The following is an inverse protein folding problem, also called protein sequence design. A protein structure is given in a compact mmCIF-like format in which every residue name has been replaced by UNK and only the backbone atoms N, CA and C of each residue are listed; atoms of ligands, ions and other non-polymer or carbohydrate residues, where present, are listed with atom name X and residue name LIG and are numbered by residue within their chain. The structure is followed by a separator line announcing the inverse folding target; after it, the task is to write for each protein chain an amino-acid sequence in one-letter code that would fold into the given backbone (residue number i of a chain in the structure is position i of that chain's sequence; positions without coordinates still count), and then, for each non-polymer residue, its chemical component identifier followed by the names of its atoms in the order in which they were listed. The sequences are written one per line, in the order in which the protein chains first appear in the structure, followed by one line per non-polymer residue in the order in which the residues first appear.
data_IF_060043041907
#
_entry.id   IF_060043041907
#
_cell.length_a   1.000
_cell.length_b   1.000
_cell.length_c   1.000
_cell.angle_alpha   90.00
_cell.angle_beta   90.00
_cell.angle_gamma   90.00
#
_symmetry.space_group_name_H-M   'P 1'
#
loop_
_entity.id
_entity.type
_entity.pdbx_description
1 polymer ?
#
# COMPACT_ATOMS: atom_id res chain seq x y z
N UNK A 1 -17.30 56.41 9.39
CA UNK A 1 -17.51 55.71 10.60
C UNK A 1 -18.58 54.27 10.37
N UNK A 2 -18.21 53.39 10.20
CA UNK A 2 -16.88 52.48 10.39
C UNK A 2 -17.18 51.14 9.25
N UNK A 3 -16.30 51.22 8.23
CA UNK A 3 -16.21 50.37 7.29
C UNK A 3 -15.81 48.82 7.73
N UNK A 4 -17.28 48.25 7.97
CA UNK A 4 -16.48 46.42 8.18
C UNK A 4 -15.92 45.87 7.57
N UNK A 5 -14.69 45.78 7.92
CA UNK A 5 -13.23 45.21 7.00
C UNK A 5 -13.74 43.65 7.17
N UNK A 6 -14.23 42.72 6.36
CA UNK A 6 -14.31 41.51 5.93
C UNK A 6 -12.83 41.57 6.25
N UNK A 7 -12.61 40.37 7.22
CA UNK A 7 -11.37 39.75 7.37
C UNK A 7 -11.58 38.52 6.09
N UNK A 8 -10.08 38.03 5.40
CA UNK A 8 -10.22 37.22 4.47
C UNK A 8 -10.15 36.14 4.93
N UNK A 9 -11.26 35.17 5.19
CA UNK A 9 -11.11 34.11 5.41
C UNK A 9 -9.69 33.26 4.90
N UNK A 10 -8.97 33.30 5.45
CA UNK A 10 -7.27 32.25 5.75
C UNK A 10 -8.01 30.97 5.25
N UNK A 11 -8.01 30.43 3.64
CA UNK A 11 -7.73 29.15 2.81
C UNK A 11 -6.90 28.32 3.86
N UNK A 12 -7.59 27.51 4.81
CA UNK A 12 -6.38 26.99 5.28
C UNK A 12 -5.93 26.28 4.41
N UNK A 13 -4.60 26.04 4.11
CA UNK A 13 -4.29 25.05 2.96
C UNK A 13 -3.75 23.73 3.60
N UNK A 14 -4.53 22.76 3.11
CA UNK A 14 -4.72 21.65 3.59
C UNK A 14 -3.76 20.64 2.77
N UNK A 15 -3.58 20.81 2.06
CA UNK A 15 -2.62 20.27 0.55
C UNK A 15 -1.55 20.04 0.65
N UNK A 16 -0.17 19.57 0.46
CA UNK A 16 0.49 19.65 0.22
C UNK A 16 1.39 20.41 -1.07
N UNK A 17 2.58 21.36 -1.23
CA UNK A 17 2.98 21.79 -2.08
C UNK A 17 3.59 21.33 -3.08
N UNK A 18 2.42 20.07 -3.83
CA UNK A 18 3.26 18.68 -4.63
C UNK A 18 3.09 19.59 -6.08
N UNK A 19 2.40 20.87 -6.68
CA UNK A 19 2.32 21.12 -8.01
C UNK A 19 3.90 22.00 -7.92
N UNK A 20 4.46 22.77 -7.04
CA UNK A 20 5.56 23.42 -7.22
C UNK A 20 6.67 22.84 -7.19
N UNK A 21 6.42 21.18 -6.05
CA UNK A 21 7.81 20.35 -6.12
C UNK A 21 8.01 19.63 -6.90
N UNK A 22 6.59 19.27 -7.73
CA UNK A 22 6.85 18.88 -9.72
C UNK A 22 7.16 19.66 -9.93
N UNK A 23 7.21 20.84 -10.17
CA UNK A 23 7.58 21.93 -11.04
C UNK A 23 9.52 22.24 -11.02
N UNK A 24 9.49 22.37 -9.95
CA UNK A 24 11.33 22.14 -10.09
C UNK A 24 11.68 20.69 -10.25
N UNK A 25 10.99 19.57 -10.08
CA UNK A 25 11.80 18.52 -10.69
C UNK A 25 12.21 18.68 -12.31
N UNK A 26 11.19 18.86 -12.70
CA UNK A 26 11.63 19.16 -14.45
C UNK A 26 12.00 20.10 -14.62
N UNK A 27 12.98 21.44 -13.94
CA UNK A 27 13.50 22.33 -14.30
C UNK A 27 15.11 21.71 -14.04
N UNK A 28 15.17 20.42 -13.19
CA UNK A 28 16.59 19.87 -12.92
C UNK A 28 16.99 19.07 -14.57
N UNK A 29 18.37 19.62 -14.68
CA UNK A 29 19.19 18.53 -15.45
C UNK A 29 18.95 16.73 -15.60
N UNK A 30 18.82 15.88 -16.35
CA UNK A 30 18.71 14.55 -15.99
C UNK A 30 19.84 14.32 -15.44
N UNK A 31 20.38 13.60 -14.27
CA UNK A 31 21.49 13.31 -13.40
C UNK A 31 22.01 12.26 -13.77
N UNK A 32 20.96 10.91 -14.42
CA UNK A 32 21.18 9.82 -14.45
C UNK A 32 21.09 9.65 -15.93
N UNK A 33 22.29 8.97 -16.67
CA UNK A 33 21.90 8.03 -17.65
C UNK A 33 21.19 7.10 -18.20
N UNK A 34 20.35 7.77 -18.81
CA UNK A 34 18.43 6.92 -18.84
C UNK A 34 19.09 5.41 -19.29
N UNK A 35 19.12 4.73 -18.57
CA UNK A 35 19.28 2.98 -19.18
C UNK A 35 18.27 2.75 -20.04
N UNK A 36 18.29 2.62 -21.44
CA UNK A 36 17.31 2.81 -22.36
C UNK A 36 16.00 1.70 -21.45
N UNK A 37 14.98 2.01 -21.24
CA UNK A 37 13.69 1.55 -20.94
C UNK A 37 12.61 2.37 -22.06
N UNK A 38 12.31 1.17 -23.30
CA UNK A 38 11.83 1.64 -23.66
C UNK A 38 10.89 2.50 -24.22
N UNK A 39 10.82 3.50 -25.21
CA UNK A 39 9.95 4.47 -25.63
C UNK A 39 8.60 4.23 -25.02
N UNK A 40 7.51 4.31 -24.34
CA UNK A 40 6.33 4.57 -24.53
C UNK A 40 6.23 6.01 -25.27
N UNK A 41 5.51 4.89 -26.49
CA UNK A 41 5.21 6.03 -27.41
C UNK A 41 3.96 7.32 -27.07
N UNK A 42 4.58 8.58 -27.02
CA UNK A 42 3.43 9.45 -26.76
C UNK A 42 2.45 9.78 -27.54
N UNK A 43 1.06 9.14 -27.36
CA UNK A 43 0.18 10.08 -28.38
C UNK A 43 -0.79 9.24 -28.50
N UNK A 44 -0.84 7.50 -28.04
CA UNK A 44 -1.79 6.69 -28.20
C UNK A 44 -2.82 7.09 -26.88
N UNK A 45 -3.97 7.10 -27.30
CA UNK A 45 -5.38 7.13 -26.17
C UNK A 45 -4.92 5.35 -25.96
N UNK A 46 -4.69 5.06 -24.66
CA UNK A 46 -4.10 3.87 -24.22
C UNK A 46 -5.66 3.46 -23.73
N UNK A 47 -6.68 2.66 -24.30
CA UNK A 47 -7.71 2.13 -23.93
C UNK A 47 -7.36 1.70 -22.39
N UNK A 48 -7.51 1.68 -21.31
CA UNK A 48 -7.80 1.46 -19.91
C UNK A 48 -8.02 -0.01 -20.52
N UNK A 49 -7.41 -1.03 -20.21
CA UNK A 49 -7.70 -2.69 -20.10
C UNK A 49 -7.97 -2.49 -18.25
N UNK A 50 -9.30 -3.08 -17.85
CA UNK A 50 -9.79 -2.83 -16.89
C UNK A 50 -9.76 -4.73 -16.89
N UNK A 51 -8.88 -4.96 -15.50
CA UNK A 51 -8.98 -6.70 -15.20
C UNK A 51 -9.79 -6.59 -13.98
N UNK A 52 -10.68 -7.56 -14.12
CA UNK A 52 -11.22 -8.18 -13.19
C UNK A 52 -10.44 -9.21 -12.33
N UNK A 53 -9.95 -8.47 -11.26
CA UNK A 53 -9.62 -9.50 -10.30
C UNK A 53 -10.27 -10.59 -9.36
N UNK A 54 -9.53 -11.73 -9.62
CA UNK A 54 -10.19 -12.85 -8.75
C UNK A 54 -11.01 -12.21 -7.24
N UNK A 55 -12.70 -12.27 -7.27
CA UNK A 55 -13.63 -11.59 -6.22
C UNK A 55 -13.92 -13.05 -5.13
N UNK A 56 -13.26 -13.46 -4.02
CA UNK A 56 -13.47 -14.20 -2.96
C UNK A 56 -14.44 -13.71 -2.03
N UNK A 57 -14.86 -14.99 -1.70
CA UNK A 57 -16.54 -14.80 -0.43
C UNK A 57 -15.36 -15.69 0.65
N UNK A 58 -15.02 -14.80 1.85
CA UNK A 58 -14.59 -15.13 3.09
C UNK A 58 -15.39 -16.01 3.95
N UNK A 59 -16.89 -15.84 3.41
CA UNK A 59 -17.72 -16.67 4.42
C UNK A 59 -17.41 -17.86 3.88
N UNK A 60 -17.16 -18.37 3.13
CA UNK A 60 -16.83 -20.22 2.98
C UNK A 60 -15.44 -20.66 3.58
N UNK A 61 -14.61 -19.64 4.05
CA UNK A 61 -13.64 -20.08 5.31
C UNK A 61 -14.41 -20.97 6.22
N UNK A 62 -15.52 -20.31 6.97
CA UNK A 62 -16.39 -20.61 8.23
C UNK A 62 -17.33 -21.78 7.69
N UNK A 63 -17.36 -22.24 6.24
CA UNK A 63 -18.68 -23.44 6.18
C UNK A 63 -18.32 -24.20 6.56
N UNK A 64 -19.94 -24.84 6.75
CA UNK A 64 -19.93 -26.47 8.15
C UNK A 64 -19.49 -27.35 6.77
N UNK A 65 -19.93 -27.03 5.27
CA UNK A 65 -19.40 -27.68 4.66
C UNK A 65 -17.83 -27.73 4.27
N UNK A 66 -16.93 -29.04 4.21
CA UNK A 66 -15.91 -29.64 3.78
C UNK A 66 -15.48 -28.79 2.43
N UNK A 67 -16.13 -28.93 1.68
CA UNK A 67 -15.26 -28.85 -0.06
C UNK A 67 -16.05 -27.71 -0.34
N UNK A 68 -16.78 -26.69 0.19
CA UNK A 68 -16.76 -25.37 0.14
C UNK A 68 -15.46 -24.48 1.10
N UNK A 69 -14.85 -24.76 1.94
CA UNK A 69 -14.02 -24.54 2.98
C UNK A 69 -12.32 -24.59 1.85
N UNK A 70 -12.56 -25.79 1.55
CA UNK A 70 -11.70 -26.56 0.24
C UNK A 70 -11.31 -25.45 -0.31
N UNK A 71 -12.99 -25.68 -1.07
CA UNK A 71 -12.60 -24.40 -2.86
C UNK A 71 -12.33 -23.37 -2.50
N UNK A 72 -12.55 -22.73 -1.14
CA UNK A 72 -12.15 -20.85 -0.92
C UNK A 72 -11.39 -20.92 -0.69
N UNK A 73 -10.04 -21.77 -0.10
CA UNK A 73 -9.11 -22.00 0.19
C UNK A 73 -7.89 -21.91 -0.93
N UNK A 74 -8.17 -22.89 -2.10
CA UNK A 74 -8.08 -22.99 -3.12
C UNK A 74 -7.99 -21.80 -3.97
N UNK A 75 -9.29 -21.02 -4.19
CA UNK A 75 -9.36 -19.61 -4.96
C UNK A 75 -8.28 -18.80 -4.39
N UNK A 76 -8.59 -19.12 -2.96
CA UNK A 76 -7.05 -17.34 -2.36
C UNK A 76 -5.93 -18.36 -3.25
N UNK A 77 -5.30 -19.25 -2.83
CA UNK A 77 -4.29 -19.64 -3.56
C UNK A 77 -3.67 -19.86 -4.35
N UNK A 78 -4.93 -19.98 -5.71
CA UNK A 78 -4.84 -19.96 -6.86
C UNK A 78 -4.08 -18.21 -6.90
N UNK A 79 -5.38 -17.37 -6.87
CA UNK A 79 -5.41 -15.91 -6.84
C UNK A 79 -3.91 -15.61 -6.68
N UNK A 80 -3.17 -15.91 -5.69
CA UNK A 80 -1.66 -15.32 -5.21
C UNK A 80 -0.93 -15.74 -6.04
N UNK A 81 -1.24 -17.34 -7.12
CA UNK A 81 0.16 -17.46 -7.30
C UNK A 81 -0.38 -17.47 -9.26
N UNK A 82 -1.10 -16.58 -9.52
CA UNK A 82 -1.75 -16.33 -10.78
C UNK A 82 -1.81 -15.02 -11.47
N UNK A 83 -1.88 -14.07 -9.78
CA UNK A 83 -2.31 -12.93 -10.07
C UNK A 83 -1.71 -12.05 -8.90
N UNK A 84 -1.28 -12.55 -8.22
CA UNK A 84 -0.29 -12.20 -6.64
C UNK A 84 -1.66 -10.76 -6.02
N UNK A 85 -2.93 -10.73 -6.64
CA UNK A 85 -3.66 -9.61 -6.19
C UNK A 85 -5.36 -10.53 -6.34
N UNK A 86 -6.09 -10.59 -5.49
CA UNK A 86 -7.81 -10.62 -5.75
C UNK A 86 -8.04 -9.39 -4.30
N UNK A 87 -9.36 -9.35 -4.94
CA UNK A 87 -10.76 -9.09 -3.71
C UNK A 87 -11.28 -10.00 -3.16
N UNK A 88 -11.53 -9.51 -1.74
CA UNK A 88 -12.47 -10.46 -0.92
C UNK A 88 -13.31 -9.98 -0.17
N UNK A 89 -14.46 -9.95 -0.20
CA UNK A 89 -15.96 -9.88 0.49
C UNK A 89 -16.15 -10.93 1.43
N UNK A 90 -17.29 -10.41 2.39
CA UNK A 90 -17.67 -10.81 3.60
C UNK A 90 -16.98 -11.66 4.32
N UNK A 91 -15.38 -10.52 4.37
CA UNK A 91 -14.10 -11.10 5.25
C UNK A 91 -14.71 -10.47 6.65
N UNK A 92 -15.81 -9.95 6.94
CA UNK A 92 -15.95 -10.12 8.51
C UNK A 92 -15.62 -8.48 9.33
N UNK A 93 -15.16 -7.62 8.69
CA UNK A 93 -15.04 -6.14 9.03
C UNK A 93 -15.81 -5.24 9.05
N UNK A 94 -16.88 -5.22 9.78
CA UNK A 94 -17.51 -4.48 9.99
C UNK A 94 -17.86 -3.08 9.23
N UNK A 95 -18.54 -3.21 8.18
CA UNK A 95 -18.80 -1.92 6.89
C UNK A 95 -18.89 -0.10 7.88
N UNK A 96 -19.46 -0.48 9.07
CA UNK A 96 -19.68 0.59 9.83
C UNK A 96 -18.05 1.20 10.01
N UNK A 97 -17.15 -0.07 10.78
CA UNK A 97 -15.68 0.21 11.34
C UNK A 97 -15.04 0.92 9.93
N UNK A 98 -15.21 0.15 8.86
CA UNK A 98 -14.43 0.69 7.66
C UNK A 98 -15.08 2.53 7.36
N UNK A 99 -16.57 2.92 7.40
CA UNK A 99 -16.81 4.37 7.13
C UNK A 99 -16.39 4.65 8.62
N UNK A 100 -16.21 4.64 9.53
CA UNK A 100 -15.59 5.36 10.67
C UNK A 100 -14.15 5.54 10.25
N UNK A 101 -13.73 4.55 10.18
CA UNK A 101 -11.66 4.94 10.30
C UNK A 101 -11.77 5.91 8.74
N UNK A 102 -12.73 5.60 7.50
CA UNK A 102 -12.32 6.55 6.46
C UNK A 102 -13.04 8.43 6.78
N UNK A 103 -14.03 8.42 7.84
CA UNK A 103 -14.37 9.72 8.37
C UNK A 103 -12.83 10.30 8.96
N UNK A 104 -12.44 9.89 9.76
CA UNK A 104 -11.36 10.11 10.87
C UNK A 104 -10.02 10.21 9.86
N UNK A 105 -9.77 9.48 9.07
CA UNK A 105 -8.63 9.71 7.97
C UNK A 105 -8.89 10.91 6.73
N UNK A 106 -10.58 11.05 6.58
CA UNK A 106 -10.52 12.41 5.86
C UNK A 106 -10.42 13.34 6.44
N UNK A 107 -10.86 13.22 7.89
CA UNK A 107 -10.38 14.51 9.04
C UNK A 107 -8.64 14.72 9.22
N UNK A 108 -8.61 14.13 9.59
CA UNK A 108 -7.12 13.91 9.43
C UNK A 108 -6.30 14.76 8.57
N UNK A 109 -6.53 14.66 7.31
CA UNK A 109 -6.13 15.37 5.83
C UNK A 109 -6.40 16.80 5.71
N UNK A 110 -7.66 16.70 6.13
CA UNK A 110 -8.00 18.24 6.42
C UNK A 110 -7.47 19.22 7.24
N UNK A 111 -6.26 19.06 8.20
CA UNK A 111 -5.33 19.62 8.64
C UNK A 111 -4.59 20.31 8.11
N UNK A 112 -4.58 21.27 8.40
CA UNK A 112 -2.99 22.10 7.67
C UNK A 112 -2.04 21.56 7.09
N UNK A 113 -1.45 21.78 6.33
CA UNK A 113 0.37 21.52 6.10
C UNK A 113 0.78 21.13 6.39
N UNK A 114 1.06 22.77 7.33
CA UNK A 114 1.82 22.84 8.04
C UNK A 114 2.01 21.80 8.98
N UNK A 115 1.33 21.85 9.74
CA UNK A 115 0.94 20.91 11.17
C UNK A 115 1.13 19.51 10.63
N UNK A 116 0.51 18.94 9.41
CA UNK A 116 0.72 17.59 9.16
C UNK A 116 2.38 17.46 9.32
N UNK A 117 3.06 18.42 8.09
CA UNK A 117 4.04 18.26 8.36
C UNK A 117 5.39 18.32 9.38
N UNK A 118 4.98 19.40 10.55
CA UNK A 118 5.77 19.89 11.38
C UNK A 118 5.58 19.36 12.47
N UNK A 119 4.29 19.12 12.83
CA UNK A 119 3.74 18.73 14.56
C UNK A 119 4.18 17.21 15.29
N UNK A 120 4.63 16.63 14.54
CA UNK A 120 4.90 15.42 14.53
C UNK A 120 3.61 13.99 15.07
N UNK A 121 2.66 14.42 14.59
CA UNK A 121 1.03 13.82 14.42
C UNK A 121 1.77 12.37 14.03
N UNK A 122 0.93 11.28 15.00
CA UNK A 122 0.78 10.13 14.52
C UNK A 122 2.71 9.70 14.63
N UNK A 123 3.05 10.44 15.61
CA UNK A 123 4.57 9.72 15.86
C UNK A 123 6.03 10.56 14.34
N UNK A 124 5.52 11.80 13.79
CA UNK A 124 6.23 11.91 12.88
C UNK A 124 6.26 11.13 11.64
N UNK A 125 4.84 10.71 11.35
CA UNK A 125 4.48 9.24 10.14
C UNK A 125 4.20 9.81 9.03
N UNK A 126 3.91 11.17 9.09
CA UNK A 126 3.92 12.06 7.88
C UNK A 126 4.79 12.24 6.97
N UNK A 127 4.73 12.02 5.55
CA UNK A 127 5.21 11.94 4.34
C UNK A 127 4.46 12.49 3.34
N UNK A 128 4.90 13.18 2.46
CA UNK A 128 4.23 13.85 1.24
C UNK A 128 5.32 13.95 -0.12
N UNK A 129 4.63 13.80 -1.34
CA UNK A 129 5.96 13.50 -2.48
C UNK A 129 6.18 12.40 -2.26
N UNK A 130 7.82 12.71 -3.43
CA UNK A 130 9.20 11.99 -2.85
C UNK A 130 10.02 12.95 -2.63
N UNK A 131 10.65 12.86 -1.28
CA UNK A 131 11.35 13.82 -0.94
C UNK A 131 12.80 13.71 -1.69
N UNK A 132 13.26 12.46 -1.99
CA UNK A 132 14.37 11.44 -2.39
C UNK A 132 14.11 11.86 -4.52
N UNK A 133 13.36 12.41 -4.63
CA UNK A 133 13.12 12.55 -6.51
C UNK A 133 13.96 13.36 -6.88
N UNK A 134 14.30 12.95 -8.18
CA UNK A 134 15.78 13.72 -8.56
C UNK A 134 14.95 13.84 -9.84
N UNK A 135 13.80 13.32 -10.73
CA UNK A 135 13.42 14.19 -11.67
C UNK A 135 11.73 13.50 -11.56
N UNK A 136 11.01 14.04 -12.36
CA UNK A 136 9.63 13.73 -12.39
C UNK A 136 9.12 12.04 -12.27
N UNK A 137 9.71 11.34 -12.57
CA UNK A 137 9.33 9.80 -12.80
C UNK A 137 9.49 8.62 -11.51
N UNK A 138 10.32 9.76 -10.33
CA UNK A 138 10.03 9.21 -9.32
C UNK A 138 9.01 9.64 -8.18
N UNK A 139 8.79 10.86 -8.80
CA UNK A 139 7.44 11.72 -8.02
C UNK A 139 6.08 11.06 -7.45
N UNK A 140 5.47 10.93 -6.46
CA UNK A 140 4.72 10.66 -6.24
C UNK A 140 3.48 11.69 -5.68
N UNK A 141 2.69 11.96 -6.57
CA UNK A 141 1.49 13.29 -6.41
C UNK A 141 0.50 12.23 -5.27
N UNK A 142 0.88 12.29 -4.24
CA UNK A 142 -0.07 11.93 -2.40
C UNK A 142 0.40 12.50 -1.60
N UNK A 143 -0.34 12.33 -0.34
CA UNK A 143 0.67 12.23 1.03
C UNK A 143 0.05 11.05 1.75
N UNK A 144 0.62 11.07 2.76
CA UNK A 144 0.27 9.47 3.66
C UNK A 144 0.89 9.47 4.95
N UNK A 145 0.56 8.83 5.89
CA UNK A 145 0.55 9.24 7.27
C UNK A 145 0.80 7.36 7.70
N UNK A 146 2.26 6.66 7.71
CA UNK A 146 3.14 5.66 7.64
C UNK A 146 3.05 5.63 8.94
N UNK A 147 1.74 4.43 9.66
CA UNK A 147 1.62 4.52 11.01
C UNK A 147 2.18 2.68 11.89
N UNK A 148 3.29 3.01 12.22
CA UNK A 148 3.82 1.46 12.92
C UNK A 148 2.67 1.47 14.39
N UNK A 149 2.34 0.44 13.96
CA UNK A 149 1.29 -0.14 15.06
C UNK A 149 1.52 -0.62 16.45
N UNK A 150 3.05 -0.22 16.87
CA UNK A 150 3.68 -0.38 17.98
C UNK A 150 3.18 1.29 18.77
N UNK A 151 2.93 1.94 18.03
CA UNK A 151 2.68 3.21 18.52
C UNK A 151 1.00 3.93 18.29
N UNK A 152 0.17 2.69 17.87
CA UNK A 152 -1.36 2.96 17.69
C UNK A 152 -2.34 3.00 19.00
N UNK A 153 -1.96 2.42 19.92
CA UNK A 153 -1.85 2.54 21.17
C UNK A 153 -1.60 4.00 22.10
N UNK A 154 -0.35 4.51 21.59
CA UNK A 154 -0.25 5.59 22.63
C UNK A 154 -0.55 6.75 22.37
N UNK A 155 -1.77 7.21 23.63
CA UNK A 155 -2.12 8.56 23.82
C UNK A 155 -1.19 9.76 23.24
N UNK A 156 -0.45 10.00 23.48
CA UNK A 156 0.42 10.93 23.24
C UNK A 156 0.89 11.14 22.02
N UNK A 157 0.79 10.45 20.81
CA UNK A 157 0.76 10.01 19.60
C UNK A 157 -0.46 10.85 19.12
N UNK A 158 -1.63 11.18 19.43
CA UNK A 158 -3.12 11.59 18.27
C UNK A 158 -2.86 13.41 18.59
N UNK A 159 -2.75 13.58 19.86
CA UNK A 159 -2.92 14.79 20.24
C UNK A 159 -4.28 15.42 20.09
N UNK A 160 -4.72 15.99 19.14
CA UNK A 160 -6.39 15.88 18.94
C UNK A 160 -7.50 15.25 18.89
N UNK A 161 -6.43 14.33 17.87
CA UNK A 161 -7.18 12.93 17.36
C UNK A 161 -7.66 12.06 17.96
N UNK A 162 -8.26 12.13 19.34
CA UNK A 162 -8.47 11.01 19.98
C UNK A 162 -9.38 10.26 19.75
N UNK A 163 -10.44 10.20 19.02
CA UNK A 163 -11.57 9.56 18.11
C UNK A 163 -10.70 8.86 17.31
N UNK A 164 -9.66 9.42 16.37
CA UNK A 164 -8.58 9.05 15.39
C UNK A 164 -8.25 7.57 16.10
N UNK A 165 -7.78 7.38 17.40
CA UNK A 165 -7.23 6.20 17.74
C UNK A 165 -7.67 5.54 17.95
N UNK A 166 -9.05 5.62 18.63
CA UNK A 166 -9.99 4.80 19.26
C UNK A 166 -10.63 3.56 17.90
N UNK A 167 -10.64 4.31 16.50
CA UNK A 167 -11.34 3.89 15.70
C UNK A 167 -10.07 3.48 14.99
N UNK A 168 -8.74 3.69 14.87
CA UNK A 168 -7.75 3.39 14.27
C UNK A 168 -7.24 1.71 14.74
N UNK A 169 -7.26 1.77 16.12
CA UNK A 169 -6.80 0.73 17.23
C UNK A 169 -7.46 -1.02 16.72
N UNK A 170 -9.01 -0.60 16.88
CA UNK A 170 -10.34 -1.23 16.22
C UNK A 170 -10.05 -1.68 14.65
N UNK A 171 -9.76 -0.64 13.99
CA UNK A 171 -9.39 -1.25 12.29
C UNK A 171 -8.51 -1.99 12.50
N UNK A 172 -7.25 -1.88 12.92
CA UNK A 172 -5.60 -2.48 12.75
C UNK A 172 -6.26 -3.86 13.21
N UNK A 173 -6.85 -3.82 14.56
CA UNK A 173 -6.87 -5.59 15.48
C UNK A 173 -7.74 -6.47 14.13
N UNK A 174 -8.85 -5.66 13.39
CA UNK A 174 -9.78 -6.19 12.68
C UNK A 174 -9.19 -6.72 11.74
N UNK A 175 -8.09 -5.56 10.59
CA UNK A 175 -7.26 -6.14 9.47
C UNK A 175 -6.25 -6.96 10.02
N UNK A 176 -5.80 -7.01 11.21
CA UNK A 176 -4.41 -8.00 11.90
C UNK A 176 -5.16 -9.47 12.03
N UNK A 177 -5.80 -9.47 12.24
CA UNK A 177 -6.93 -10.89 12.40
C UNK A 177 -7.42 -11.59 10.98
N UNK A 178 -8.03 -10.77 9.97
CA UNK A 178 -7.84 -10.60 8.54
C UNK A 178 -6.99 -11.59 7.63
N UNK A 179 -5.59 -10.39 8.02
CA UNK A 179 -4.17 -10.91 7.47
C UNK A 179 -3.37 -12.45 7.99
N UNK A 180 -3.41 -12.59 9.47
CA UNK A 180 -3.70 -13.95 9.75
C UNK A 180 -4.32 -15.07 9.16
N UNK A 181 -5.65 -14.89 8.68
CA UNK A 181 -6.07 -15.68 8.63
C UNK A 181 -5.77 -16.39 6.87
N UNK A 182 -5.56 -15.08 6.36
CA UNK A 182 -5.53 -15.30 4.81
C UNK A 182 -3.97 -16.12 4.10
N UNK A 183 -2.80 -15.26 5.62
CA UNK A 183 -1.22 -15.72 5.78
C UNK A 183 -1.54 -16.90 6.15
N UNK A 184 -2.24 -17.63 7.08
CA UNK A 184 -2.58 -19.34 7.67
C UNK A 184 -2.81 -19.72 6.59
N UNK A 185 -4.06 -19.41 5.61
CA UNK A 185 -4.38 -20.37 4.56
C UNK A 185 -3.59 -20.72 3.13
N UNK A 186 -2.69 -19.69 2.96
CA UNK A 186 -1.73 -19.91 2.45
C UNK A 186 -0.42 -20.59 2.67
N UNK A 187 -0.32 -20.29 4.08
CA UNK A 187 0.86 -21.33 4.56
C UNK A 187 0.52 -22.83 4.50
N UNK A 188 -0.20 -23.52 5.04
CA UNK A 188 -1.39 -24.30 4.99
C UNK A 188 -1.39 -24.99 3.29
N UNK A 189 -1.58 -24.29 2.15
CA UNK A 189 -1.69 -24.92 0.80
C UNK A 189 -0.31 -25.04 0.73
N UNK A 190 1.07 -24.87 1.27
CA UNK A 190 2.56 -25.19 0.84
C UNK A 190 2.79 -26.24 2.41
N UNK A 191 1.82 -26.79 2.65
CA UNK A 191 2.70 -27.79 3.71
C UNK A 191 2.88 -27.21 4.96
N UNK A 192 2.76 -26.26 5.19
CA UNK A 192 2.89 -25.65 6.80
C UNK A 192 1.99 -25.19 7.84
N UNK A 193 2.06 -25.27 9.11
CA UNK A 193 1.28 -24.99 10.06
C UNK A 193 0.09 -23.77 9.76
N UNK A 194 -0.90 -23.24 10.25
CA UNK A 194 -1.92 -22.33 10.08
C UNK A 194 -0.38 -20.84 10.73
N UNK A 195 -0.38 -21.31 11.52
CA UNK A 195 0.04 -20.37 12.83
C UNK A 195 1.85 -20.16 12.69
N UNK A 196 2.21 -20.85 11.42
CA UNK A 196 4.02 -20.33 11.29
C UNK A 196 4.32 -19.28 11.50
N UNK A 197 3.98 -18.00 11.08
CA UNK A 197 4.00 -16.89 10.92
C UNK A 197 3.55 -15.81 12.56
N UNK A 198 3.20 -16.20 13.23
CA UNK A 198 2.72 -16.13 14.40
C UNK A 198 4.02 -15.56 15.27
N UNK A 199 4.75 -15.94 15.21
CA UNK A 199 6.02 -15.62 16.13
C UNK A 199 6.57 -14.52 15.14
N UNK A 200 6.96 -14.13 13.89
CA UNK A 200 7.81 -13.49 13.49
C UNK A 200 6.91 -12.25 12.79
N UNK A 201 5.71 -12.47 12.59
CA UNK A 201 4.50 -11.44 11.83
C UNK A 201 4.04 -10.98 13.23
N UNK A 202 4.31 -10.23 14.12
CA UNK A 202 3.74 -9.81 15.52
C UNK A 202 3.36 -8.84 15.23
N UNK A 203 2.22 -8.33 15.76
CA UNK A 203 1.53 -6.60 15.43
C UNK A 203 2.28 -5.42 15.61
N UNK A 204 3.23 -5.40 16.39
CA UNK A 204 4.33 -3.91 16.66
C UNK A 204 5.06 -4.05 15.25
N UNK A 205 5.41 -5.09 14.61
CA UNK A 205 5.57 -5.00 13.60
C UNK A 205 4.90 -4.45 12.01
N UNK A 206 3.59 -4.54 12.11
CA UNK A 206 2.96 -4.13 11.60
C UNK A 206 2.61 -2.80 11.18
N UNK A 207 1.84 -2.20 10.13
CA UNK A 207 1.85 -0.77 9.73
C UNK A 207 0.28 -0.52 9.30
N UNK A 208 -0.09 0.58 9.11
CA UNK A 208 -0.94 1.06 8.81
C UNK A 208 -0.79 2.83 7.48
N UNK A 209 -1.27 2.36 6.80
CA UNK A 209 -0.99 3.30 5.88
C UNK A 209 -2.06 4.20 5.18
N UNK A 210 -2.75 5.44 5.61
CA UNK A 210 -3.64 6.01 5.52
C UNK A 210 -2.99 7.09 4.21
N UNK A 211 -3.37 7.14 3.20
CA UNK A 211 -3.14 7.51 1.58
C UNK A 211 -4.10 8.62 1.74
N UNK A 212 -3.62 9.92 0.72
CA UNK A 212 -4.50 10.50 0.15
C UNK A 212 -3.85 11.16 -1.31
N UNK A 213 -4.52 11.05 -2.27
CA UNK A 213 -4.20 11.73 -3.68
C UNK A 213 -4.63 12.89 -3.58
N UNK A 214 -4.95 13.74 -3.53
CA UNK A 214 -5.17 14.91 -3.82
C UNK A 214 -5.19 15.23 -5.89
N UNK A 215 -6.50 16.04 -6.17
CA UNK A 215 -6.53 15.82 -7.13
C UNK A 215 -5.44 16.60 -8.01
N UNK A 216 -4.85 16.05 -9.19
CA UNK A 216 -4.05 16.81 -10.30
C UNK A 216 -4.05 17.05 -11.74
N UNK A 217 -3.92 18.94 -11.87
CA UNK A 217 -4.48 19.79 -12.40
C UNK A 217 -3.75 19.50 -13.37
N UNK A 218 -2.71 19.17 -14.16
CA UNK A 218 -1.54 18.87 -15.04
C UNK A 218 -1.56 17.67 -16.11
N UNK A 219 -1.86 16.28 -15.50
CA UNK A 219 -1.97 15.37 -16.42
C UNK A 219 -2.08 14.17 -15.68
N UNK A 220 -3.05 12.80 -16.15
CA UNK A 220 -3.71 11.89 -15.75
C UNK A 220 -2.72 11.11 -15.83
N UNK A 221 -1.45 11.10 -16.67
CA UNK A 221 -0.33 10.43 -16.33
C UNK A 221 0.79 10.35 -15.16
N UNK A 222 0.62 11.04 -14.17
CA UNK A 222 1.23 11.67 -12.83
C UNK A 222 1.24 10.35 -12.65
N UNK A 223 2.46 9.79 -11.65
CA UNK A 223 1.67 8.72 -10.21
C UNK A 223 1.26 9.53 -9.46
N UNK A 224 0.18 8.63 -8.97
CA UNK A 224 -0.23 8.92 -7.37
C UNK A 224 0.78 8.58 -6.64
N UNK A 225 1.13 7.04 -6.97
CA UNK A 225 2.02 6.59 -6.07
C UNK A 225 3.16 5.76 -7.48
N UNK A 226 4.08 5.72 -7.09
CA UNK A 226 5.12 5.36 -8.30
C UNK A 226 4.81 3.65 -8.50
N UNK A 227 5.38 3.17 -9.42
CA UNK A 227 5.47 1.80 -9.83
C UNK A 227 6.41 1.05 -8.69
N UNK A 228 5.76 0.18 -8.23
CA UNK A 228 6.61 -0.80 -7.15
C UNK A 228 5.99 -2.06 -6.64
N UNK A 229 6.62 -3.04 -6.10
CA UNK A 229 6.48 -4.14 -5.10
C UNK A 229 6.07 -3.71 -3.53
N UNK A 230 5.55 -4.68 -3.12
CA UNK A 230 5.52 -4.60 -1.43
C UNK A 230 6.62 -5.16 -0.61
N UNK A 231 7.15 -4.45 0.06
CA UNK A 231 8.40 -5.45 0.82
C UNK A 231 7.57 -5.82 1.94
N UNK A 232 6.51 -6.86 2.41
CA UNK A 232 6.06 -6.94 3.03
C UNK A 232 5.69 -8.62 3.06
N UNK A 233 5.03 -9.05 4.09
CA UNK A 233 4.01 -10.54 3.04
C UNK A 233 3.03 -10.37 3.37
N UNK A 234 1.72 -9.31 3.37
CA UNK A 234 0.18 -9.24 2.44
C UNK A 234 0.21 -7.85 3.04
N UNK A 235 -0.05 -7.02 1.83
CA UNK A 235 -1.26 -6.12 2.40
C UNK A 235 -2.49 -6.20 1.82
N UNK A 236 -3.05 -5.64 2.87
CA UNK A 236 -4.91 -5.50 2.67
C UNK A 236 -5.09 -4.06 2.37
N UNK A 237 -5.82 -3.46 1.58
CA UNK A 237 -6.15 -2.34 1.16
C UNK A 237 -8.00 -1.88 0.95
N UNK A 238 -8.67 -1.65 2.07
CA UNK A 238 -9.59 -0.14 1.88
C UNK A 238 -9.28 0.89 0.76
N UNK A 239 -9.88 0.72 -0.20
CA UNK A 239 -9.96 2.01 -1.21
C UNK A 239 -11.50 2.81 -1.36
N UNK A 240 -11.65 4.00 -1.46
CA UNK A 240 -12.70 4.35 -2.26
C UNK A 240 -12.97 4.31 -3.74
N UNK A 241 -14.35 5.04 -4.41
CA UNK A 241 -14.70 4.32 -5.68
C UNK A 241 -14.07 5.30 -7.05
N UNK A 242 -12.72 6.32 -6.51
CA UNK A 242 -12.22 6.78 -7.38
C UNK A 242 -11.40 5.78 -8.32
N UNK A 243 -10.85 5.18 -7.88
CA UNK A 243 -9.90 4.03 -8.22
C UNK A 243 -8.88 4.64 -8.65
N UNK A 244 -7.70 4.49 -9.69
CA UNK A 244 -6.23 4.61 -10.23
C UNK A 244 -5.42 3.73 -9.45
N UNK A 245 -5.72 2.37 -8.86
CA UNK A 245 -5.26 1.06 -8.63
C UNK A 245 -4.67 0.69 -10.05
N UNK A 246 -3.19 0.49 -10.64
CA UNK A 246 -2.80 -0.44 -11.62
C UNK A 246 -1.96 -1.85 -10.92
N UNK A 247 -2.08 -2.39 -11.88
CA UNK A 247 -0.99 -3.87 -11.90
C UNK A 247 -0.55 -4.09 -12.96
N UNK A 248 1.09 -4.77 -12.67
CA UNK A 248 1.12 -5.21 -13.60
C UNK A 248 0.77 -6.87 -14.35
N UNK A 249 0.53 -7.15 -15.42
CA UNK A 249 -0.27 -8.42 -15.67
C UNK A 249 0.24 -8.73 -16.99
N UNK A 250 0.95 -9.64 -17.51
CA UNK A 250 1.48 -10.10 -18.82
C UNK A 250 2.43 -9.42 -19.49
N UNK A 251 3.06 -8.66 -18.81
CA UNK A 251 3.59 -6.85 -19.18
C UNK A 251 2.57 -5.41 -19.71
N UNK A 252 1.83 -5.80 -19.12
CA UNK A 252 0.50 -4.56 -19.72
C UNK A 252 -0.07 -4.06 -18.24
N UNK A 253 0.36 -2.92 -18.01
CA UNK A 253 -0.48 -1.64 -16.85
C UNK A 253 -2.00 -2.34 -16.85
N UNK A 254 -2.97 -3.05 -16.26
CA UNK A 254 -4.09 -3.13 -15.88
C UNK A 254 -4.73 -2.75 -14.85
N UNK A 255 -5.75 -2.00 -15.13
CA UNK A 255 -6.10 -0.80 -14.13
C UNK A 255 -7.18 -1.85 -12.86
N UNK A 256 -7.37 -1.85 -11.72
CA UNK A 256 -7.94 -2.77 -11.05
C UNK A 256 -9.80 -1.46 -10.43
N UNK A 257 -11.06 -2.36 -10.88
CA UNK A 257 -12.07 -1.69 -10.38
C UNK A 257 -11.82 -2.12 -9.67
N UNK A 258 -12.64 -0.07 -8.82
CA UNK A 258 -13.22 -0.09 -7.37
C UNK A 258 -14.16 -1.29 -7.00
N UNK A 259 -14.44 -1.64 -5.94
CA UNK A 259 -15.68 -2.61 -5.46
C UNK A 259 -15.84 -1.99 -3.79
N UNK A 260 -16.65 -1.41 -3.51
CA UNK A 260 -17.21 -0.51 -2.18
C UNK A 260 -17.12 -1.69 -0.87
N UNK A 261 -17.87 -2.80 -1.17
CA UNK A 261 -17.95 -4.07 -0.61
C UNK A 261 -16.72 -5.17 -0.12
N UNK A 262 -15.95 -4.61 -0.94
CA UNK A 262 -14.25 -5.58 -1.17
C UNK A 262 -13.04 -4.78 -0.32
N UNK A 263 -12.03 -5.86 -0.01
CA UNK A 263 -11.05 -5.37 0.11
C UNK A 263 -10.09 -5.85 -0.77
N UNK A 264 -9.11 -5.36 -1.24
CA UNK A 264 -8.04 -5.52 -1.48
C UNK A 264 -7.38 -6.40 -1.17
N UNK A 265 -6.30 -7.58 -1.53
CA UNK A 265 -5.15 -7.96 -0.97
C UNK A 265 -4.32 -8.70 -2.32
N UNK A 266 -3.29 -8.14 -1.50
CA UNK A 266 -1.76 -8.61 -2.29
C UNK A 266 -0.93 -8.63 -1.65
N UNK A 267 0.23 -10.02 -2.53
CA UNK A 267 1.11 -10.53 -2.04
C UNK A 267 2.38 -9.86 -1.94
N UNK A 268 3.43 -9.72 -0.64
CA UNK A 268 4.88 -8.93 -0.79
C UNK A 268 5.83 -9.49 -1.04
N UNK A 269 6.93 -9.11 -1.37
CA UNK A 269 7.96 -9.81 -1.60
C UNK A 269 8.50 -10.65 -0.91
N UNK A 270 8.08 -10.58 0.59
CA UNK A 270 8.68 -11.69 1.45
C UNK A 270 8.30 -12.84 1.45
N UNK A 271 7.18 -12.93 1.29
CA UNK A 271 6.30 -13.68 0.99
C UNK A 271 5.97 -15.04 -0.23
N UNK A 272 6.59 -13.90 -1.45
CA UNK A 272 7.20 -14.50 -2.37
C UNK A 272 8.40 -15.30 -2.23
N UNK A 273 9.24 -14.79 -1.71
CA UNK A 273 10.63 -15.51 -1.20
C UNK A 273 10.51 -16.63 -0.28
N UNK A 274 9.48 -16.50 0.71
CA UNK A 274 9.42 -17.91 1.83
C UNK A 274 8.65 -18.54 0.69
N UNK A 275 7.44 -18.67 -0.11
CA UNK A 275 6.83 -19.52 -0.89
C UNK A 275 7.75 -19.95 -1.82
N UNK A 276 9.33 -19.60 -2.14
CA UNK A 276 9.74 -20.26 -3.07
C UNK A 276 9.68 -19.98 -4.24
N UNK A 277 8.72 -18.46 -4.55
CA UNK A 277 8.34 -18.22 -6.21
C UNK A 277 6.58 -19.06 -6.31
N UNK A 278 6.30 -19.63 -5.60
CA UNK A 278 4.92 -19.88 -5.31
C UNK A 278 3.74 -18.84 -5.72
N UNK A 279 3.98 -18.32 -4.51
CA UNK A 279 2.93 -17.06 -4.61
C UNK A 279 3.44 -15.62 -5.09
N UNK A 280 2.79 -14.86 -5.41
CA UNK A 280 3.78 -13.60 -6.75
C UNK A 280 3.33 -12.15 -6.34
N UNK A 281 4.72 -11.38 -5.69
CA UNK A 281 4.40 -10.37 -5.55
C UNK A 281 4.83 -8.99 -6.69
N UNK A 282 3.27 -8.60 -6.88
CA UNK A 282 3.32 -8.01 -8.67
C UNK A 282 3.28 -6.40 -8.39
N UNK A 283 4.08 -6.13 -9.45
CA UNK A 283 4.42 -4.54 -9.69
C UNK A 283 3.55 -3.72 -9.82
N UNK A 284 3.32 -2.89 -8.77
CA UNK A 284 1.72 -2.10 -8.86
C UNK A 284 1.82 -0.82 -8.86
N UNK A 285 1.46 0.07 -8.83
CA UNK A 285 1.28 2.15 -9.03
C UNK A 285 -0.09 2.37 -8.93
N UNK A 286 -0.36 3.75 -8.65
CA UNK A 286 -1.52 4.31 -8.34
C UNK A 286 -1.33 5.58 -9.88
N UNK A 287 -2.59 5.92 -10.06
CA UNK A 287 -2.19 6.47 -11.27
C UNK A 287 -3.55 7.68 -10.32
N UNK A 288 -2.74 9.47 -10.60
CA UNK A 288 -3.62 10.44 -10.52
C UNK A 288 -4.85 10.72 -10.97
N UNK A 289 -5.76 11.63 -10.37
CA UNK A 289 -6.93 11.79 -11.10
C UNK A 289 -7.07 12.90 -10.84
N UNK A 290 -7.63 13.44 -12.11
CA UNK A 290 -7.78 15.19 -12.53
C UNK A 290 -8.78 15.74 -11.89
N UNK A 291 -9.74 15.31 -11.46
CA UNK A 291 -10.74 16.13 -11.19
C UNK A 291 -11.23 15.35 -9.66
N UNK A 292 -11.25 14.02 -8.58
CA UNK A 292 -11.57 14.05 -7.66
C UNK A 292 -10.33 13.63 -6.73
N UNK A 293 -10.30 13.58 -5.26
CA UNK A 293 -9.15 13.02 -4.73
C UNK A 293 -9.32 11.47 -4.66
N UNK A 294 -8.20 11.26 -4.27
CA UNK A 294 -8.92 9.60 -4.10
C UNK A 294 -8.04 9.10 -1.94
N UNK A 295 -9.04 8.67 -1.43
CA UNK A 295 -8.21 7.56 -0.22
C UNK A 295 -8.20 6.37 0.07
N UNK A 296 -7.32 5.84 0.63
CA UNK A 296 -6.83 4.54 0.63
C UNK A 296 -6.25 3.94 1.74
N UNK A 297 -6.89 3.27 2.66
CA UNK A 297 -6.20 2.46 3.99
C UNK A 297 -5.14 1.42 3.77
N UNK A 298 -4.11 1.04 3.95
CA UNK A 298 -3.77 -0.43 3.36
C UNK A 298 -2.96 -0.78 5.22
N UNK A 299 -3.31 -2.03 5.49
CA UNK A 299 -2.34 -2.87 6.01
C UNK A 299 -1.78 -3.65 5.51
N UNK A 300 -0.46 -3.58 6.18
CA UNK A 300 0.86 -4.50 6.28
C UNK A 300 1.29 -5.10 7.07
N UNK A 301 1.22 -7.28 6.73
CA UNK A 301 1.58 -7.78 7.61
C UNK A 301 2.61 -7.87 7.53
N UNK A 302 4.08 -7.44 8.63
CA UNK A 302 5.47 -7.52 8.32
C UNK A 302 6.23 -8.52 9.14
N UNK A 303 7.36 -9.04 9.18
CA UNK A 303 8.10 -9.61 9.96
C UNK A 303 9.05 -8.67 11.10
N UNK A 304 9.16 -9.34 11.30
CA UNK A 304 10.57 -8.50 12.48
C UNK A 304 11.63 -8.32 11.91
N UNK A 305 12.52 -7.06 11.75
CA UNK A 305 12.99 -6.60 11.42
C UNK A 305 14.52 -7.87 11.07
N UNK A 306 14.57 -8.65 12.12
CA UNK A 306 15.50 -9.96 12.54
C UNK A 306 15.06 -10.95 12.09
N UNK A 307 13.65 -11.29 11.40
CA UNK A 307 13.29 -12.58 10.79
C UNK A 307 14.12 -12.47 9.55
N UNK A 308 14.51 -13.94 10.07
CA UNK A 308 14.95 -14.71 9.07
C UNK A 308 14.52 -15.31 7.51
N UNK A 309 14.17 -14.39 6.43
CA UNK A 309 13.38 -14.96 5.35
C UNK A 309 14.43 -15.54 4.68
N UNK A 310 14.26 -17.43 4.53
CA UNK A 310 14.34 -18.19 3.68
C UNK A 310 12.63 -18.79 2.70
N UNK A 311 13.74 -19.58 2.42
CA UNK A 311 12.59 -20.68 0.91
C UNK A 311 12.05 -21.61 2.23
N UNK A 312 10.55 -21.69 2.02
CA UNK A 312 9.45 -22.71 2.84
C UNK A 312 9.89 -24.62 1.84
N UNK A 313 10.51 -24.06 1.09
CA UNK A 313 10.70 -25.59 -0.08
C UNK A 313 12.16 -25.29 -0.85
N UNK A 314 12.78 -27.05 -1.18
CA UNK A 314 13.70 -27.13 -1.79
C UNK A 314 13.94 -27.73 -3.51
N UNK A 315 14.31 -27.28 -3.97
CA UNK A 315 15.95 -26.53 -3.90
C UNK A 315 15.33 -24.69 -3.73
N UNK A 316 16.11 -24.13 -2.77
CA UNK A 316 15.92 -22.70 -2.48
C UNK A 316 16.07 -21.83 -3.64
N UNK A 317 16.15 -20.99 -4.66
CA UNK A 317 15.96 -19.81 -5.47
C UNK A 317 16.08 -18.77 -4.24
N UNK A 318 16.56 -18.35 -3.34
CA UNK A 318 16.73 -17.64 -3.01
C UNK A 318 17.99 -17.69 -1.62
N UNK A 319 18.70 -16.94 -1.46
CA UNK A 319 19.71 -16.84 -0.67
C UNK A 319 19.07 -16.76 1.13
N UNK A 320 19.26 -17.46 2.18
CA UNK A 320 18.92 -16.37 3.58
C UNK A 320 18.94 -15.11 3.18
N UNK A 321 17.78 -14.33 3.83
CA UNK A 321 18.31 -12.81 4.64
C UNK A 321 16.84 -12.18 5.49
N UNK A 322 17.51 -11.73 6.09
CA UNK A 322 17.04 -10.68 7.33
C UNK A 322 15.90 -9.81 6.73
N UNK A 323 14.71 -9.41 7.02
CA UNK A 323 14.08 -8.27 6.71
C UNK A 323 15.05 -7.04 6.67
N UNK A 324 15.34 -6.54 7.61
CA UNK A 324 16.32 -5.48 7.85
C UNK A 324 17.47 -5.26 6.95
N UNK A 325 17.90 -6.40 6.31
CA UNK A 325 18.88 -6.46 5.89
C UNK A 325 18.58 -6.11 4.21
N UNK A 326 16.92 -6.69 3.98
CA UNK A 326 16.07 -6.38 2.57
C UNK A 326 15.96 -5.17 2.54
N UNK A 327 15.25 -4.49 3.44
CA UNK A 327 15.65 -2.90 3.43
C UNK A 327 16.40 -2.36 3.59
N UNK A 328 17.80 -2.23 3.98
CA UNK A 328 19.11 -2.09 3.92
C UNK A 328 19.08 -1.81 2.61
N UNK A 329 19.03 -2.75 1.98
CA UNK A 329 19.66 -3.18 0.63
C UNK A 329 18.92 -2.09 -0.58
N UNK A 330 17.10 -2.32 -0.42
CA UNK A 330 16.36 -1.75 -1.46
C UNK A 330 16.65 0.33 -0.88
N UNK A 331 16.86 1.11 0.13
CA UNK A 331 17.54 1.94 0.51
C UNK A 331 18.77 2.46 0.01
N UNK A 332 19.75 1.44 -0.38
CA UNK A 332 21.07 1.52 -1.06
C UNK A 332 20.25 1.58 -2.51
N UNK A 333 19.93 0.67 -3.41
CA UNK A 333 19.56 0.63 -4.37
C UNK A 333 18.59 2.22 -5.03
N UNK A 334 17.70 2.72 -4.34
CA UNK A 334 17.04 3.71 -3.95
C UNK A 334 18.24 4.88 -4.24
N UNK A 335 18.99 4.99 -3.40
CA UNK A 335 19.76 6.24 -3.64
C UNK A 335 20.92 6.53 -4.79
N UNK A 336 21.08 5.00 -5.24
CA UNK A 336 21.91 4.60 -6.27
C UNK A 336 21.40 4.80 -7.42
N UNK A 337 20.30 4.60 -7.98
CA UNK A 337 19.63 4.11 -8.96
C UNK A 337 18.52 5.01 -9.30
N UNK A 338 17.90 4.97 -7.92
CA UNK A 338 16.18 6.07 -8.26
C UNK A 338 15.00 4.84 -8.40
N UNK A 339 15.43 3.65 -7.94
CA UNK A 339 14.50 2.81 -8.06
C UNK A 339 15.08 1.71 -6.85
N UNK A 340 13.57 0.96 -6.50
CA UNK A 340 14.37 -0.65 -5.92
C UNK A 340 14.34 -1.51 -6.53
N UNK A 341 14.80 -2.66 -6.36
CA UNK A 341 15.28 -3.40 -7.46
C UNK A 341 14.11 -4.96 -6.30
N UNK A 342 15.02 -4.93 -5.69
CA UNK A 342 13.90 -6.06 -4.32
C UNK A 342 14.91 -7.38 -4.62
N UNK A 343 14.21 -8.61 -4.56
CA UNK A 343 14.56 -10.03 -4.85
C UNK A 343 15.34 -9.80 -5.28
N UNK A 344 15.94 -9.92 -7.00
CA UNK A 344 16.83 -9.88 -7.35
C UNK A 344 18.30 -9.80 -6.68
N UNK A 345 18.45 -9.12 -5.84
CA UNK A 345 19.60 -8.98 -4.64
C UNK A 345 19.80 -10.21 -4.38
N UNK A 346 19.27 -11.25 -3.90
CA UNK A 346 19.09 -12.23 -3.21
C UNK A 346 18.89 -13.52 -3.74
N UNK A 347 19.03 -13.45 -4.99
CA UNK A 347 18.98 -15.15 -5.44
C UNK A 347 19.93 -15.37 -5.46
N UNK A 348 20.22 -16.95 -5.43
CA UNK A 348 21.20 -17.64 -4.91
C UNK A 348 22.28 -17.88 -6.20
#
# INVERSE_FOLDING_TARGET
MHDLTSQPIMMIDSSPPLLHHYGELTRLPPQIPTLECNDLPSGAVVMKEYCQLPLIDLSCLNSTNERERLACAEAICRASSEWGFFQVVNHGISPELVRNMRREQFELFQTPFDKKATCGVLNNSYRWGTPTATCPRQFSWSEAFHIPLSRVSEQACYGEFSSLREVMMEFAAAMSKLARVLAGVLAENLGHPRGVFDNICQEINCFLRLNRYPACPISSEIFGLVPHTDSDFLTILSQDEVGGLQLMKDSKWVAVNPNQDALIVNIGDLFQAWSNDVYKSVQHKVVANGKMERYSIAYFLCPSYDSLIGSCMEPSIYREFTFGEYRSQIQEDIKRTGRKIGLPRFLL
#
